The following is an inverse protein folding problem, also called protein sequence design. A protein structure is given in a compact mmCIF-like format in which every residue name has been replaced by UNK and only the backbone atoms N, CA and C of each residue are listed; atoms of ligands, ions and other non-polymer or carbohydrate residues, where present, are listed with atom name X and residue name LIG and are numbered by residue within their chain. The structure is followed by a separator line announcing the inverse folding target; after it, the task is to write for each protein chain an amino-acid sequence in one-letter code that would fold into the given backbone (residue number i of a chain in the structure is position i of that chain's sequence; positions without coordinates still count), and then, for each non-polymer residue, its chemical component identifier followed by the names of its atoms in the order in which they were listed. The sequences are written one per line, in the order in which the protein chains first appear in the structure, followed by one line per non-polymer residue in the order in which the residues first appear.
data_IF_613907019383
#
_entry.id   IF_613907019383
#
_cell.length_a   1.000
_cell.length_b   1.000
_cell.length_c   1.000
_cell.angle_alpha   90.00
_cell.angle_beta   90.00
_cell.angle_gamma   90.00
#
_symmetry.space_group_name_H-M   'P 1'
#
loop_
_entity.id
_entity.type
_entity.pdbx_description
1 polymer ?
#
# COMPACT_ATOMS: atom_id res chain seq x y z
N UNK A 1 -25.49 -19.08 -8.37
CA UNK A 1 -24.52 -19.07 -7.73
C UNK A 1 -23.86 -17.64 -8.30
N UNK A 2 -23.35 -16.56 -6.99
CA UNK A 2 -22.77 -15.55 -6.95
C UNK A 2 -21.26 -15.86 -7.95
N UNK A 3 -21.14 -14.86 -8.74
CA UNK A 3 -20.08 -14.58 -9.78
C UNK A 3 -19.19 -13.47 -8.99
N UNK A 4 -18.05 -13.62 -8.91
CA UNK A 4 -16.65 -12.80 -8.25
C UNK A 4 -16.88 -11.89 -9.18
N UNK A 5 -17.08 -11.51 -10.14
CA UNK A 5 -17.12 -10.07 -11.06
C UNK A 5 -18.51 -9.32 -10.96
N UNK A 6 -19.65 -9.71 -10.25
CA UNK A 6 -20.72 -8.93 -9.24
C UNK A 6 -19.83 -8.05 -8.10
N UNK A 7 -19.24 -8.75 -7.31
CA UNK A 7 -18.49 -7.51 -6.45
C UNK A 7 -17.52 -6.94 -7.40
N UNK A 8 -16.49 -7.02 -8.10
CA UNK A 8 -15.56 -6.32 -8.66
C UNK A 8 -15.91 -5.13 -9.71
N UNK A 9 -17.61 -5.20 -10.32
CA UNK A 9 -18.25 -4.47 -11.06
C UNK A 9 -18.97 -3.40 -9.99
N UNK A 10 -19.65 -4.32 -8.48
CA UNK A 10 -19.94 -2.99 -7.73
C UNK A 10 -19.22 -2.16 -6.84
N UNK A 11 -18.22 -2.52 -6.20
CA UNK A 11 -16.68 -1.71 -6.36
C UNK A 11 -16.39 -0.65 -7.18
N UNK A 12 -16.08 -1.08 -8.16
CA UNK A 12 -15.99 -0.11 -9.11
C UNK A 12 -17.02 1.44 -9.71
N UNK A 13 -17.96 0.80 -9.46
CA UNK A 13 -19.11 1.82 -9.36
C UNK A 13 -19.27 2.34 -8.47
N UNK A 14 -19.21 1.90 -7.05
CA UNK A 14 -19.30 2.86 -5.77
C UNK A 14 -18.39 3.60 -5.55
N UNK A 15 -17.30 3.51 -5.72
CA UNK A 15 -15.84 4.34 -5.72
C UNK A 15 -16.00 5.18 -6.35
N UNK A 16 -16.38 5.24 -7.87
CA UNK A 16 -16.61 6.19 -8.74
C UNK A 16 -17.70 7.45 -8.33
N UNK A 17 -18.58 6.52 -8.19
CA UNK A 17 -20.07 7.73 -7.14
C UNK A 17 -19.43 8.34 -5.80
N UNK A 18 -18.49 7.45 -4.79
CA UNK A 18 -17.56 7.65 -3.77
C UNK A 18 -16.80 9.43 -4.34
N UNK A 19 -16.53 9.19 -5.54
CA UNK A 19 -15.62 10.38 -5.73
C UNK A 19 -16.36 11.62 -6.49
N UNK A 20 -17.13 11.21 -7.42
CA UNK A 20 -18.62 12.22 -7.50
C UNK A 20 -18.91 12.86 -6.20
N UNK A 21 -19.81 12.40 -5.81
CA UNK A 21 -20.25 12.88 -4.41
C UNK A 21 -19.20 13.75 -3.53
N UNK A 22 -17.72 13.26 -3.15
CA UNK A 22 -16.59 14.30 -2.60
C UNK A 22 -16.57 15.56 -3.87
N UNK A 23 -16.42 15.32 -5.12
CA UNK A 23 -16.64 16.59 -5.66
C UNK A 23 -17.80 17.54 -5.42
N UNK A 24 -18.36 17.09 -5.85
CA UNK A 24 -19.84 17.76 -5.34
C UNK A 24 -20.09 18.01 -3.90
N UNK A 25 -19.31 17.59 -3.11
CA UNK A 25 -19.25 18.43 -1.70
C UNK A 25 -21.04 17.53 -1.06
N UNK A 26 -21.56 16.33 -1.10
CA UNK A 26 -22.74 15.90 -1.19
C UNK A 26 -22.80 15.26 0.35
N UNK A 27 -23.57 15.44 0.99
CA UNK A 27 -23.56 15.29 2.02
C UNK A 27 -23.82 14.23 2.48
N UNK A 28 -24.06 13.25 1.78
CA UNK A 28 -24.51 11.44 1.34
C UNK A 28 -23.42 10.77 1.31
N UNK A 29 -22.29 11.50 0.73
CA UNK A 29 -20.62 10.71 0.48
C UNK A 29 -20.32 9.51 1.17
N UNK A 30 -20.27 9.71 3.01
CA UNK A 30 -20.67 8.14 3.62
C UNK A 30 -21.45 7.21 3.42
N UNK A 31 -22.52 7.64 2.89
CA UNK A 31 -23.50 6.54 2.62
C UNK A 31 -22.71 5.10 1.22
N UNK A 32 -22.02 5.88 0.60
CA UNK A 32 -21.46 5.57 -0.64
C UNK A 32 -20.44 4.95 -0.56
N UNK A 33 -19.72 5.43 0.23
CA UNK A 33 -18.59 4.93 1.23
C UNK A 33 -18.56 3.49 2.12
N UNK A 34 -19.72 3.61 2.63
CA UNK A 34 -19.93 2.29 3.42
C UNK A 34 -20.33 1.63 2.71
N UNK A 35 -20.81 1.40 1.68
CA UNK A 35 -21.72 0.64 0.79
C UNK A 35 -20.73 0.30 0.02
N UNK A 36 -19.56 0.50 -0.36
CA UNK A 36 -18.07 0.29 -1.13
C UNK A 36 -17.53 -0.90 0.00
N UNK A 37 -17.37 -0.10 0.75
CA UNK A 37 -16.90 -1.53 1.70
C UNK A 37 -17.59 -2.33 2.00
N UNK A 38 -18.83 -2.35 2.58
CA UNK A 38 -19.88 -3.34 2.38
C UNK A 38 -20.11 -4.56 1.38
N UNK A 39 -19.69 -3.96 0.09
CA UNK A 39 -19.32 -4.63 -1.12
C UNK A 39 -18.11 -6.05 -0.73
N UNK A 40 -17.22 -5.21 -0.46
CA UNK A 40 -15.69 -5.65 0.37
C UNK A 40 -15.74 -7.24 1.27
N UNK A 41 -16.67 -6.60 2.53
CA UNK A 41 -16.98 -7.53 3.65
C UNK A 41 -17.91 -8.59 3.14
N UNK A 42 -19.29 -8.29 1.83
CA UNK A 42 -19.56 -9.30 1.14
C UNK A 42 -18.66 -10.08 0.03
N UNK A 43 -17.65 -9.71 -0.24
CA UNK A 43 -16.87 -10.53 -1.21
C UNK A 43 -16.02 -11.30 -0.53
N UNK A 44 -15.44 -11.02 0.53
CA UNK A 44 -14.43 -11.46 1.57
C UNK A 44 -15.64 -13.01 2.31
N UNK A 45 -16.53 -12.65 2.59
CA UNK A 45 -17.64 -13.42 3.04
C UNK A 45 -17.79 -14.77 2.17
N UNK A 46 -17.48 -14.61 1.09
CA UNK A 46 -18.37 -15.26 -0.13
C UNK A 46 -17.47 -16.33 -0.72
N UNK A 47 -16.06 -15.52 -0.62
CA UNK A 47 -15.38 -16.16 -1.37
C UNK A 47 -13.76 -16.30 -1.17
N UNK A 48 -13.51 -15.26 0.32
CA UNK A 48 -12.19 -15.47 1.00
C UNK A 48 -11.69 -14.72 0.95
N UNK A 49 -10.35 -14.44 1.90
CA UNK A 49 -9.54 -13.41 1.54
C UNK A 49 -8.32 -13.41 0.58
N UNK A 50 -8.73 -13.47 -0.25
CA UNK A 50 -7.53 -13.38 -1.52
C UNK A 50 -7.07 -12.30 -1.61
N UNK A 51 -5.42 -12.46 -1.73
CA UNK A 51 -4.38 -11.41 -1.58
C UNK A 51 -4.42 -10.09 -2.79
N UNK A 52 -5.73 -10.66 -4.10
CA UNK A 52 -5.62 -9.50 -4.94
C UNK A 52 -6.98 -8.48 -4.81
N UNK A 53 -7.79 -9.20 -3.65
CA UNK A 53 -9.25 -8.45 -3.16
C UNK A 53 -8.45 -7.50 -2.03
N UNK A 54 -7.58 -8.11 -1.43
CA UNK A 54 -6.97 -7.31 -0.27
C UNK A 54 -6.62 -6.02 -1.10
N UNK A 55 -5.29 -6.27 -2.13
CA UNK A 55 -5.10 -5.18 -3.00
C UNK A 55 -5.82 -4.22 -3.46
N UNK A 56 -7.05 -4.46 -3.99
CA UNK A 56 -8.26 -4.13 -4.13
C UNK A 56 -8.58 -2.83 -3.53
N UNK A 57 -9.12 -3.55 -2.05
CA UNK A 57 -10.13 -2.79 -0.83
C UNK A 57 -8.82 -1.74 -0.70
N UNK A 58 -7.40 -1.91 -0.56
CA UNK A 58 -6.55 -0.98 0.01
C UNK A 58 -5.98 -0.19 -1.24
N UNK A 59 -6.33 -0.49 -2.27
CA UNK A 59 -6.30 0.47 -3.58
C UNK A 59 -7.15 1.86 -3.52
N UNK A 60 -8.88 1.00 -3.12
CA UNK A 60 -10.05 1.88 -3.22
C UNK A 60 -10.03 2.76 -2.11
N UNK A 61 -9.53 2.69 -1.01
CA UNK A 61 -9.71 2.89 0.35
C UNK A 61 -8.75 4.32 -0.13
N UNK A 62 -7.39 4.00 -0.63
CA UNK A 62 -6.59 5.33 -1.24
C UNK A 62 -7.48 6.47 -2.09
N UNK A 63 -7.81 5.86 -3.13
CA UNK A 63 -8.76 5.90 -4.12
C UNK A 63 -9.75 7.10 -3.95
N UNK A 64 -10.87 6.79 -2.94
CA UNK A 64 -11.62 7.84 -2.08
C UNK A 64 -10.83 8.51 -1.32
N UNK A 65 -9.90 8.52 -1.21
CA UNK A 65 -8.99 9.37 0.10
C UNK A 65 -9.88 9.60 1.31
N UNK A 66 -9.35 8.18 1.52
CA UNK A 66 -10.19 7.83 2.90
C UNK A 66 -9.46 7.56 4.26
N UNK A 67 -8.42 8.92 4.76
CA UNK A 67 -7.64 8.70 5.35
C UNK A 67 -7.96 7.98 6.89
N UNK A 68 -8.92 7.87 7.48
CA UNK A 68 -9.19 7.27 8.49
C UNK A 68 -8.91 5.73 8.68
N UNK A 69 -9.17 5.49 7.00
CA UNK A 69 -9.07 3.93 6.72
C UNK A 69 -7.74 3.52 6.08
N UNK A 70 -6.38 4.77 6.27
CA UNK A 70 -5.42 4.28 5.70
C UNK A 70 -4.39 3.07 6.26
N UNK A 71 -4.60 3.04 7.36
CA UNK A 71 -4.13 2.09 8.33
C UNK A 71 -4.31 0.46 8.06
N UNK A 72 -5.83 0.57 8.03
CA UNK A 72 -6.47 -0.43 7.52
C UNK A 72 -5.96 -0.57 5.93
N UNK A 73 -5.75 0.82 5.15
CA UNK A 73 -5.11 0.30 3.69
C UNK A 73 -3.07 -0.86 3.57
N UNK A 74 -2.87 -0.16 4.84
CA UNK A 74 -1.00 -0.06 5.24
C UNK A 74 -0.86 -1.50 5.56
N UNK A 75 -2.06 -2.13 6.38
CA UNK A 75 -2.17 -2.86 7.39
C UNK A 75 -2.07 -4.62 5.78
N UNK A 76 -2.85 -4.01 5.08
CA UNK A 76 -3.30 -4.95 3.75
C UNK A 76 -2.66 -4.90 2.96
N UNK A 77 -1.56 -3.85 2.82
CA UNK A 77 -0.61 -3.70 1.43
C UNK A 77 0.83 -4.90 2.36
N UNK A 78 1.33 -4.44 3.81
CA UNK A 78 1.85 -5.17 4.22
C UNK A 78 2.03 -6.77 4.61
N UNK A 79 0.87 -7.55 5.04
CA UNK A 79 0.44 -8.59 4.81
C UNK A 79 0.70 -9.29 3.15
N UNK A 80 0.19 -8.33 2.19
CA UNK A 80 0.32 -9.38 0.64
C UNK A 80 1.62 -8.71 0.73
N UNK A 81 2.58 -7.99 0.77
CA UNK A 81 4.27 -7.83 0.25
C UNK A 81 4.77 -8.86 1.04
N UNK A 82 4.53 -9.34 2.20
CA UNK A 82 5.05 -10.36 3.34
C UNK A 82 4.91 -11.71 2.23
N UNK A 83 3.34 -12.00 1.91
CA UNK A 83 2.83 -13.33 1.63
C UNK A 83 2.34 -13.34 0.18
N UNK A 84 2.77 -12.64 -1.05
CA UNK A 84 2.79 -12.46 -2.12
C UNK A 84 2.96 -11.48 -2.94
N UNK A 85 4.53 -11.10 -2.88
CA UNK A 85 5.23 -10.14 -3.53
C UNK A 85 5.03 -9.87 -5.14
N UNK A 86 4.65 -11.10 -5.76
CA UNK A 86 4.58 -11.12 -6.92
C UNK A 86 3.47 -10.97 -7.97
N UNK A 87 2.42 -10.69 -6.78
CA UNK A 87 0.99 -9.45 -7.30
C UNK A 87 1.59 -8.21 -7.22
N UNK A 88 2.14 -7.58 -6.73
CA UNK A 88 2.27 -5.97 -6.21
C UNK A 88 3.26 -5.65 -7.97
N UNK A 89 2.11 -4.72 -7.97
CA UNK A 89 2.40 -3.67 -9.51
C UNK A 89 2.71 -2.64 -8.91
N UNK A 90 3.71 -1.92 -9.59
CA UNK A 90 4.43 -0.25 -10.07
C UNK A 90 3.52 0.75 -9.17
N UNK A 91 1.89 0.63 -9.41
CA UNK A 91 0.94 1.55 -8.91
C UNK A 91 0.82 1.10 -7.31
N UNK A 92 1.11 0.07 -6.79
CA UNK A 92 0.76 -0.58 -5.69
C UNK A 92 2.02 -0.11 -4.59
N UNK A 93 3.30 -0.50 -4.91
CA UNK A 93 4.00 0.26 -4.42
C UNK A 93 4.13 1.61 -4.04
N UNK A 94 3.65 2.22 -5.05
CA UNK A 94 3.56 4.21 -4.70
C UNK A 94 2.50 4.15 -3.50
N UNK A 95 1.32 3.60 -3.93
CA UNK A 95 0.01 3.60 -3.07
C UNK A 95 0.46 3.02 -1.48
N UNK A 96 1.51 2.10 -1.55
CA UNK A 96 1.82 1.59 -0.35
C UNK A 96 2.84 2.79 0.32
N UNK A 97 3.81 2.73 -0.36
CA UNK A 97 4.82 4.13 0.22
C UNK A 97 4.34 5.13 0.45
N UNK A 98 4.06 5.70 -0.46
CA UNK A 98 3.78 7.30 -0.42
C UNK A 98 2.83 7.19 -0.04
N UNK A 99 1.63 6.75 -0.13
CA UNK A 99 0.25 7.32 0.61
C UNK A 99 0.51 6.80 1.93
N UNK A 100 0.10 5.50 2.11
CA UNK A 100 0.11 4.65 3.18
C UNK A 100 1.13 4.70 4.02
N UNK A 101 1.99 4.38 3.96
CA UNK A 101 3.69 4.65 4.98
C UNK A 101 4.25 5.94 5.10
N UNK A 102 4.00 7.29 4.55
CA UNK A 102 4.55 8.25 4.55
C UNK A 102 3.39 8.71 5.54
N UNK A 103 2.16 8.07 5.75
CA UNK A 103 0.99 8.66 6.67
C UNK A 103 0.86 7.51 8.12
N UNK A 104 1.33 6.65 7.83
CA UNK A 104 1.64 5.67 9.17
C UNK A 104 3.05 6.44 9.75
N UNK A 105 3.86 6.86 9.53
CA UNK A 105 5.01 6.79 10.07
C UNK A 105 4.52 8.97 10.19
N UNK A 106 4.46 9.96 9.41
CA UNK A 106 3.81 10.83 9.75
C UNK A 106 2.73 11.59 10.98
N UNK A 107 2.21 10.50 11.54
CA UNK A 107 0.95 10.13 12.37
C UNK A 107 1.61 9.65 13.63
N UNK A 108 2.95 8.86 13.56
CA UNK A 108 3.71 7.87 14.70
C UNK A 108 3.41 6.95 15.27
N UNK A 109 2.69 6.48 13.85
CA UNK A 109 1.77 4.96 13.72
C UNK A 109 2.61 3.75 13.36
N UNK A 110 4.14 4.49 12.95
CA UNK A 110 5.19 3.40 12.82
C UNK A 110 6.47 4.25 13.23
N UNK A 111 7.40 3.49 13.16
CA UNK A 111 8.94 4.02 13.49
C UNK A 111 9.98 4.16 12.13
N UNK A 112 10.98 4.97 11.89
CA UNK A 112 11.48 4.80 11.06
C UNK A 112 12.14 3.56 10.81
N UNK A 113 12.23 2.28 11.52
CA UNK A 113 12.78 0.97 11.15
C UNK A 113 11.79 0.32 10.23
N UNK A 114 10.37 0.24 11.12
CA UNK A 114 9.64 -0.33 9.69
C UNK A 114 9.64 0.26 8.90
N UNK A 115 9.21 1.48 8.64
CA UNK A 115 9.26 2.74 7.40
C UNK A 115 10.45 2.14 6.14
N UNK A 116 11.67 2.14 6.79
CA UNK A 116 12.99 1.95 6.08
C UNK A 116 12.73 0.00 5.39
N UNK A 117 12.06 -0.95 6.50
CA UNK A 117 12.41 -2.35 6.11
C UNK A 117 11.10 -2.25 5.19
N UNK A 118 9.98 -1.76 5.21
CA UNK A 118 9.04 -1.58 3.89
C UNK A 118 9.95 -0.84 2.57
N UNK A 119 10.16 -0.03 2.64
CA UNK A 119 11.56 0.89 1.33
C UNK A 119 11.73 -0.47 1.01
N UNK A 120 13.17 -1.12 2.01
CA UNK A 120 13.91 -2.52 1.21
C UNK A 120 12.99 -3.28 1.09
N UNK A 121 11.91 -3.54 1.22
CA UNK A 121 11.67 -4.97 0.44
C UNK A 121 10.42 -4.62 -0.26
N UNK A 122 10.36 -3.20 -0.74
CA UNK A 122 9.72 -2.32 -1.81
C UNK A 122 10.36 -2.24 -3.08
N UNK A 123 11.57 -2.11 -2.73
CA UNK A 123 12.61 -1.88 -3.39
C UNK A 123 13.60 -3.13 -4.35
N UNK A 124 13.39 -4.10 -3.13
CA UNK A 124 13.47 -5.61 -3.86
C UNK A 124 12.07 -6.12 -4.66
N UNK A 125 11.18 -5.59 -4.40
CA UNK A 125 10.38 -6.10 -6.01
C UNK A 125 10.24 -5.39 -7.15
N UNK A 126 10.76 -3.69 -6.93
CA UNK A 126 11.19 -3.08 -7.74
C UNK A 126 12.38 -3.86 -8.61
N UNK A 127 13.51 -4.36 -8.35
CA UNK A 127 14.45 -4.56 -8.89
C UNK A 127 14.65 -5.86 -9.55
N UNK A 128 13.51 -6.96 -8.65
CA UNK A 128 12.79 -7.74 -9.15
C UNK A 128 12.24 -8.00 -10.71
N UNK A 129 11.79 -6.76 -10.96
CA UNK A 129 10.59 -6.88 -11.79
C UNK A 129 11.39 -6.15 -13.30
N UNK A 130 12.19 -5.48 -13.05
CA UNK A 130 13.28 -4.46 -13.40
C UNK A 130 14.27 -5.73 -14.22
N UNK A 131 14.57 -6.49 -13.42
CA UNK A 131 15.58 -7.66 -13.78
C UNK A 131 14.90 -8.88 -14.48
N UNK A 132 13.92 -9.15 -14.23
CA UNK A 132 12.78 -9.67 -15.16
C UNK A 132 12.30 -9.03 -16.62
N UNK A 133 12.82 -8.15 -16.67
CA UNK A 133 12.50 -7.15 -18.10
C UNK A 133 10.67 -6.66 -17.68
N UNK A 134 10.01 -6.94 -16.74
CA UNK A 134 8.83 -6.92 -16.54
C UNK A 134 8.21 -5.08 -16.31
N UNK A 135 7.65 -4.23 -17.61
CA UNK A 135 7.45 -3.08 -17.14
C UNK A 135 8.57 -1.84 -16.60
N UNK A 136 9.66 -2.46 -17.10
CA UNK A 136 10.62 -2.16 -16.44
C UNK A 136 11.30 -0.20 -16.36
N UNK A 137 10.12 0.23 -17.22
CA UNK A 137 10.12 2.01 -17.25
C UNK A 137 9.07 2.63 -15.82
N UNK A 138 7.97 1.11 -15.92
CA UNK A 138 7.05 2.01 -14.86
C UNK A 138 7.91 1.69 -13.26
N UNK A 139 8.50 0.21 -13.22
CA UNK A 139 9.18 0.48 -11.43
C UNK A 139 10.49 1.09 -11.47
N UNK A 140 11.36 1.50 -12.17
CA UNK A 140 12.26 2.31 -12.79
C UNK A 140 11.69 3.73 -12.01
N UNK A 141 10.93 4.26 -12.68
CA UNK A 141 9.96 5.57 -12.40
C UNK A 141 9.91 5.60 -11.15
N UNK A 142 8.68 4.20 -10.51
CA UNK A 142 8.40 3.66 -8.97
C UNK A 142 9.50 3.94 -8.10
N UNK A 143 10.52 3.35 -7.91
CA UNK A 143 11.84 3.44 -7.49
C UNK A 143 12.32 4.53 -7.16
N UNK A 144 12.55 5.47 -7.99
CA UNK A 144 12.99 7.01 -7.88
C UNK A 144 12.20 7.67 -7.28
N UNK A 145 10.73 7.57 -7.33
CA UNK A 145 9.80 7.92 -6.65
C UNK A 145 10.08 7.60 -4.26
N UNK A 146 9.79 6.24 -4.42
CA UNK A 146 10.67 5.86 -3.30
C UNK A 146 11.98 6.89 -2.60
N UNK A 147 12.98 6.52 -3.46
CA UNK A 147 14.16 7.40 -2.99
C UNK A 147 14.23 8.78 -2.54
N UNK A 148 13.22 9.46 -3.58
CA UNK A 148 12.55 10.88 -2.98
C UNK A 148 12.24 10.85 -2.27
N UNK A 149 10.87 10.04 -1.83
CA UNK A 149 10.52 9.98 -0.64
C UNK A 149 10.95 9.59 0.77
N UNK A 150 11.77 8.78 0.46
CA UNK A 150 12.42 8.66 1.53
C UNK A 150 13.28 9.78 1.92
N UNK A 151 14.34 10.34 0.90
CA UNK A 151 15.39 11.55 1.39
C UNK A 151 14.12 12.64 2.33
N UNK A 152 12.68 12.78 2.18
CA UNK A 152 12.04 13.57 2.86
C UNK A 152 11.62 13.58 3.83
N UNK A 153 12.11 12.00 4.57
CA UNK A 153 11.63 11.75 6.10
C UNK A 153 13.03 11.65 7.11
N UNK A 154 13.11 12.46 8.19
CA UNK A 154 14.49 12.04 9.38
C UNK A 154 14.50 10.66 9.21
N UNK A 155 13.77 9.86 8.91
CA UNK A 155 14.74 8.42 8.57
C UNK A 155 15.33 8.62 7.75
N UNK A 156 15.73 9.28 6.93
CA UNK A 156 17.32 8.71 5.81
C UNK A 156 18.45 9.82 6.28
N UNK A 157 18.03 10.62 7.61
CA UNK A 157 19.50 11.13 8.47
C UNK A 157 20.35 10.11 8.61
N UNK A 158 22.05 10.52 8.09
CA UNK A 158 22.98 9.96 8.72
C UNK A 158 23.02 8.86 10.04
N UNK A 159 23.04 9.81 11.02
CA UNK A 159 22.44 9.12 12.36
C UNK A 159 21.25 8.29 12.51
N UNK A 160 20.34 8.42 11.91
CA UNK A 160 19.66 7.31 12.19
C UNK A 160 19.58 6.51 10.84
N UNK A 161 20.40 6.49 10.29
CA UNK A 161 20.27 5.06 9.49
C UNK A 161 21.47 4.43 10.18
N UNK A 162 22.60 5.21 10.64
CA UNK A 162 23.63 4.54 11.59
C UNK A 162 23.23 3.50 12.72
N UNK A 163 22.23 4.19 13.53
CA UNK A 163 21.16 3.81 14.47
C UNK A 163 21.00 2.82 14.10
N UNK A 164 19.76 2.42 13.21
CA UNK A 164 19.44 1.51 13.13
C UNK A 164 20.21 -0.05 12.00
N UNK A 165 21.01 0.25 11.55
CA UNK A 165 22.07 -0.64 10.54
C UNK A 165 23.01 -1.28 12.00
N UNK A 166 23.17 -0.53 12.71
CA UNK A 166 24.57 -0.66 13.58
C UNK A 166 23.72 -1.55 14.63
N UNK A 167 22.67 -1.38 15.14
CA UNK A 167 21.58 -2.29 15.82
C UNK A 167 21.16 -3.24 15.14
N UNK A 168 20.78 -3.64 13.82
CA UNK A 168 20.67 -4.92 13.54
C UNK A 168 21.93 -5.89 12.98
N UNK A 169 23.24 -4.94 12.86
CA UNK A 169 24.59 -5.61 12.61
C UNK A 169 24.84 -6.18 14.08
N UNK A 170 24.99 -5.89 15.50
CA UNK A 170 24.89 -6.25 16.49
C UNK A 170 24.28 -7.62 16.62
N UNK A 171 22.77 -7.75 16.19
CA UNK A 171 22.08 -8.32 16.55
C UNK A 171 22.45 -9.80 15.19
N UNK A 172 22.49 -9.15 14.20
CA UNK A 172 22.73 -10.72 13.39
C UNK A 172 23.90 -9.93 12.06
N UNK A 173 25.28 -10.41 12.70
CA UNK A 173 26.42 -9.93 11.95
C UNK A 173 26.27 -10.98 10.96
N UNK A 174 25.89 -11.66 10.49
CA UNK A 174 25.84 -12.73 8.75
C UNK A 174 25.28 -12.53 8.15
N UNK A 175 23.92 -11.44 8.43
CA UNK A 175 22.82 -11.28 7.50
C UNK A 175 22.93 -9.77 7.39
N UNK A 176 23.83 -9.57 6.92
CA UNK A 176 23.93 -8.42 5.72
C UNK A 176 24.66 -8.23 4.29
N UNK A 177 24.15 -9.20 3.65
CA UNK A 177 23.96 -9.14 2.48
C UNK A 177 22.65 -9.09 1.51
#
# INVERSE_FOLDING_TARGET
QLKSNLYANGTYIYKQLVKEKKKAKAADVNLYRDTLYNIYDKWFENFGQCNKTKVSLAKDIIYVNDQKNFPKAYALYKEVVENEPAIITSTDVKYYFVYTGMYMLKTGKIECEEFLSNYEALSAICENNIAQGKKVEKFNNVQNILDKKLGETPCASCDKLEEIYSAKYNNDPENMD
#
